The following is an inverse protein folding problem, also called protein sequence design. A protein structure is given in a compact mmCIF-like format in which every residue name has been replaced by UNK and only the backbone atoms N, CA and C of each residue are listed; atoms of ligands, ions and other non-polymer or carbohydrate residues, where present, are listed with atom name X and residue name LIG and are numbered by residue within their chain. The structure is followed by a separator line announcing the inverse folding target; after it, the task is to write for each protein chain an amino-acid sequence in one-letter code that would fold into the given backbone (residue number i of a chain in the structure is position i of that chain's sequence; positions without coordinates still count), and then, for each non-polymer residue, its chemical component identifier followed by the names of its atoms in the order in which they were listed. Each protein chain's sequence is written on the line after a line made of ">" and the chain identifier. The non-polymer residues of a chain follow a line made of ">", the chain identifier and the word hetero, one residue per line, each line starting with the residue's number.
data_IF_716341396008
#
_entry.id   IF_716341396008
#
_cell.length_a   1.000
_cell.length_b   1.000
_cell.length_c   1.000
_cell.angle_alpha   90.00
_cell.angle_beta   90.00
_cell.angle_gamma   90.00
#
_symmetry.space_group_name_H-M   'P 1'
#
loop_
_entity.id
_entity.type
_entity.pdbx_description
1 polymer ?
#
# COMPACT_ATOMS: atom_id res chain seq x y z
N UNK A 1 -2.61 36.87 55.59
CA UNK A 1 -3.88 36.00 55.25
C UNK A 1 -3.32 35.60 53.87
N UNK A 2 -3.36 34.07 53.72
CA UNK A 2 -3.47 33.32 52.71
C UNK A 2 -4.97 33.19 51.88
N UNK A 3 -5.66 34.10 50.77
CA UNK A 3 -6.29 33.70 50.11
C UNK A 3 -6.34 33.21 49.04
N UNK A 4 -6.64 31.57 48.84
CA UNK A 4 -6.80 30.93 47.63
C UNK A 4 -6.56 31.10 46.64
N UNK A 5 -5.55 30.07 46.70
CA UNK A 5 -5.20 28.58 45.63
C UNK A 5 -5.46 27.74 45.77
N UNK A 6 -6.99 27.68 45.88
CA UNK A 6 -7.69 26.17 45.75
C UNK A 6 -8.48 25.82 45.13
N UNK A 7 -8.33 26.26 43.38
CA UNK A 7 -9.28 26.29 42.72
C UNK A 7 -7.83 26.00 41.73
N UNK A 8 -7.42 24.88 41.17
CA UNK A 8 -8.03 24.17 40.13
C UNK A 8 -7.62 22.74 39.51
N UNK A 9 -6.36 22.37 40.62
CA UNK A 9 -6.11 20.88 40.79
C UNK A 9 -7.05 19.46 40.63
N UNK A 10 -7.81 19.74 41.16
CA UNK A 10 -8.27 18.64 41.12
C UNK A 10 -9.77 18.42 39.59
N UNK A 11 -9.58 19.84 38.90
CA UNK A 11 -10.25 19.94 37.68
C UNK A 11 -9.09 19.51 36.66
N UNK A 12 -7.85 19.45 36.79
CA UNK A 12 -7.11 19.26 35.85
C UNK A 12 -7.17 17.51 35.02
N UNK A 13 -6.53 17.24 36.81
CA UNK A 13 -7.12 15.29 36.66
C UNK A 13 -8.19 15.13 36.29
N UNK A 14 -9.19 15.12 36.95
CA UNK A 14 -10.55 14.76 36.03
C UNK A 14 -10.44 15.21 34.97
N UNK A 15 -10.05 15.95 34.17
CA UNK A 15 -9.88 16.63 32.68
C UNK A 15 -8.92 15.86 31.76
N UNK A 16 -7.91 15.66 32.44
CA UNK A 16 -6.64 14.08 32.12
C UNK A 16 -7.42 12.79 32.23
N UNK A 17 -8.49 12.77 32.81
CA UNK A 17 -8.81 11.35 33.13
C UNK A 17 -9.90 10.93 31.82
N UNK A 18 -10.68 12.29 31.97
CA UNK A 18 -11.81 12.33 30.71
C UNK A 18 -11.11 12.50 28.90
N UNK A 19 -10.23 12.87 28.99
CA UNK A 19 -9.68 13.02 27.99
C UNK A 19 -8.71 11.66 27.36
N UNK A 20 -8.56 10.96 28.49
CA UNK A 20 -7.94 9.44 28.42
C UNK A 20 -9.04 8.48 28.02
N UNK A 21 -10.23 8.34 28.76
CA UNK A 21 -11.39 8.17 28.70
C UNK A 21 -11.66 7.92 27.42
N UNK A 22 -11.70 9.01 26.54
CA UNK A 22 -12.24 9.80 25.63
C UNK A 22 -11.33 8.88 24.42
N UNK A 23 -10.34 9.42 24.71
CA UNK A 23 -8.91 8.73 23.54
C UNK A 23 -9.22 7.15 23.64
N UNK A 24 -9.42 6.22 24.77
CA UNK A 24 -10.03 4.59 24.76
C UNK A 24 -10.61 4.39 24.13
N UNK A 25 -11.55 5.15 24.10
CA UNK A 25 -13.09 5.19 23.29
C UNK A 25 -13.32 5.43 21.96
N UNK A 26 -12.63 6.58 21.59
CA UNK A 26 -11.70 6.59 20.31
C UNK A 26 -11.19 5.06 19.46
N UNK A 27 -10.15 5.31 20.35
CA UNK A 27 -9.53 3.84 19.73
C UNK A 27 -10.13 2.60 19.94
N UNK A 28 -11.03 2.32 21.29
CA UNK A 28 -12.26 1.31 20.66
C UNK A 28 -13.39 1.53 19.56
N UNK A 29 -13.50 1.98 19.30
CA UNK A 29 -14.34 2.71 17.44
C UNK A 29 -13.42 2.75 16.61
N UNK A 30 -11.80 2.68 16.79
CA UNK A 30 -11.01 2.31 15.65
C UNK A 30 -10.60 1.04 15.58
N UNK A 31 -11.33 0.37 15.10
CA UNK A 31 -11.12 -0.86 14.36
C UNK A 31 -11.79 -0.86 12.88
N UNK A 32 -12.04 0.03 12.83
CA UNK A 32 -13.12 -0.09 10.79
C UNK A 32 -12.72 0.51 10.01
N UNK A 33 -11.37 1.20 9.55
CA UNK A 33 -11.02 1.02 8.22
C UNK A 33 -9.34 0.30 8.13
N UNK A 34 -9.16 -0.77 8.72
CA UNK A 34 -8.27 -2.03 8.68
C UNK A 34 -8.73 -2.49 7.29
N UNK A 35 -9.88 -1.84 6.00
CA UNK A 35 -9.81 -2.47 4.97
C UNK A 35 -9.85 -1.38 3.98
N UNK A 36 -8.85 -0.67 3.64
CA UNK A 36 -8.48 0.23 3.02
C UNK A 36 -7.05 -0.02 2.40
N UNK A 37 -6.01 -0.67 2.93
CA UNK A 37 -4.63 -1.27 2.58
C UNK A 37 -5.24 -2.22 1.56
N UNK A 38 -5.90 -3.14 1.01
CA UNK A 38 -5.85 -3.85 -0.18
C UNK A 38 -6.68 -3.19 -1.57
N UNK A 39 -7.41 -2.37 -1.12
CA UNK A 39 -8.49 -0.94 -2.36
C UNK A 39 -7.32 0.10 -3.05
N UNK A 40 -6.11 0.73 -2.18
CA UNK A 40 -5.26 1.24 -2.73
C UNK A 40 -4.40 0.51 -3.90
N UNK A 41 -4.26 -0.71 -3.52
CA UNK A 41 -3.52 -1.31 -4.39
C UNK A 41 -4.31 -1.39 -6.42
N UNK A 42 -5.24 -1.62 -6.13
CA UNK A 42 -6.25 -1.93 -7.06
C UNK A 42 -6.39 -0.62 -8.30
N UNK A 43 -5.99 0.84 -7.41
CA UNK A 43 -5.87 1.97 -8.23
C UNK A 43 -4.35 2.64 -8.32
N UNK A 44 -3.52 2.21 -7.71
CA UNK A 44 -1.92 2.80 -8.30
C UNK A 44 -1.35 2.51 -9.00
N UNK A 45 -1.28 3.87 -9.72
CA UNK A 45 -0.37 3.84 -11.30
C UNK A 45 0.70 3.47 -10.70
N UNK A 46 0.99 2.52 -12.09
CA UNK A 46 2.97 2.01 -12.25
C UNK A 46 3.79 3.04 -12.11
N UNK A 47 4.83 3.10 -11.34
CA UNK A 47 5.84 4.12 -11.86
C UNK A 47 6.79 3.25 -12.65
N UNK A 48 6.76 3.71 -13.55
CA UNK A 48 7.95 3.22 -14.78
C UNK A 48 9.38 3.47 -14.29
N UNK A 49 10.02 2.97 -14.25
CA UNK A 49 12.07 3.46 -14.08
C UNK A 49 11.93 4.61 -15.61
N UNK A 50 13.28 5.32 -15.53
CA UNK A 50 13.16 6.27 -16.34
C UNK A 50 14.14 5.51 -17.77
N UNK A 51 13.72 4.63 -17.58
CA UNK A 51 14.10 3.55 -18.99
C UNK A 51 12.85 3.96 -20.15
N UNK A 52 13.62 4.55 -21.13
CA UNK A 52 12.53 4.71 -22.11
C UNK A 52 11.72 3.62 -23.02
N UNK A 53 10.77 3.43 -22.95
CA UNK A 53 9.88 2.35 -23.05
C UNK A 53 9.31 3.07 -24.72
N UNK A 54 9.57 1.76 -25.73
CA UNK A 54 8.90 2.24 -26.79
C UNK A 54 7.31 2.55 -26.66
N UNK A 55 6.48 3.22 -27.50
CA UNK A 55 5.39 2.98 -27.21
C UNK A 55 4.21 1.82 -27.56
N UNK A 56 4.96 1.34 -28.46
CA UNK A 56 4.68 -0.20 -29.22
C UNK A 56 4.16 -0.83 -28.20
N UNK A 57 5.55 -1.19 -27.27
CA UNK A 57 5.98 -1.82 -26.18
C UNK A 57 5.25 -0.93 -25.05
N UNK A 58 5.02 -0.23 -24.76
CA UNK A 58 3.67 -0.24 -23.31
C UNK A 58 2.40 -0.95 -23.29
N UNK A 59 1.91 -1.41 -24.37
CA UNK A 59 0.87 -2.11 -24.42
C UNK A 59 0.98 -3.63 -23.76
N UNK A 60 2.15 -4.33 -23.52
CA UNK A 60 2.26 -5.24 -23.31
C UNK A 60 2.37 -5.34 -21.42
N UNK A 61 2.42 -4.18 -21.04
CA UNK A 61 3.26 -3.77 -19.64
C UNK A 61 1.42 -2.76 -19.24
N UNK A 62 0.96 -3.77 -17.48
CA UNK A 62 0.31 -3.61 -16.63
C UNK A 62 0.01 -1.80 -16.53
N UNK A 63 -0.73 -0.79 -16.55
CA UNK A 63 -0.84 -0.07 -16.03
C UNK A 63 -1.49 0.42 -14.59
N UNK A 64 -2.13 -1.18 -14.12
CA UNK A 64 -2.36 -1.14 -12.55
C UNK A 64 -1.83 -2.20 -11.85
N UNK A 65 -1.66 -2.42 -10.34
CA UNK A 65 -1.78 -3.23 -9.83
C UNK A 65 -2.44 -4.32 -9.89
N UNK A 66 -3.97 -4.08 -10.48
CA UNK A 66 -4.95 -4.90 -10.93
C UNK A 66 -5.02 -5.75 -12.14
N UNK A 67 -4.10 -4.95 -12.99
CA UNK A 67 -4.19 -5.80 -14.57
C UNK A 67 -2.47 -6.66 -14.30
N UNK A 68 -1.49 -6.34 -13.19
CA UNK A 68 -0.97 -7.13 -13.30
C UNK A 68 -1.39 -8.66 -12.72
N UNK A 69 -2.13 -8.73 -11.45
CA UNK A 69 -3.05 -9.45 -10.99
C UNK A 69 -3.77 -11.08 -12.81
N UNK A 70 -3.78 -10.06 -13.48
CA UNK A 70 -4.80 -10.69 -14.45
C UNK A 70 -3.95 -11.60 -15.43
N UNK A 71 -2.28 -10.90 -15.63
CA UNK A 71 -1.33 -11.30 -16.41
C UNK A 71 -1.16 -12.81 -16.78
N UNK A 72 -1.88 -13.33 -17.91
CA UNK A 72 -1.11 -15.36 -17.93
C UNK A 72 0.04 -15.21 -18.20
N UNK A 73 0.63 -16.25 -18.53
CA UNK A 73 1.89 -16.46 -18.95
C UNK A 73 2.57 -15.60 -19.56
N UNK A 74 1.73 -15.46 -20.84
CA UNK A 74 2.76 -15.37 -22.16
C UNK A 74 2.49 -13.24 -21.79
N UNK A 75 1.05 -12.82 -21.18
CA UNK A 75 1.61 -11.29 -20.58
C UNK A 75 3.09 -11.31 -20.11
N UNK A 76 2.77 -12.20 -18.90
CA UNK A 76 4.35 -11.97 -17.90
C UNK A 76 5.47 -12.09 -18.70
N UNK A 77 5.48 -13.27 -19.59
CA UNK A 77 6.72 -13.11 -20.63
C UNK A 77 7.23 -11.72 -21.58
N UNK A 78 5.84 -11.12 -22.35
CA UNK A 78 6.09 -10.39 -23.06
C UNK A 78 6.42 -8.90 -22.40
N UNK A 79 5.91 -8.75 -21.31
CA UNK A 79 6.17 -7.72 -19.99
C UNK A 79 7.67 -8.04 -19.58
N UNK A 80 8.36 -9.06 -19.05
CA UNK A 80 9.29 -9.12 -18.91
C UNK A 80 10.01 -9.04 -19.91
N UNK A 81 10.10 -9.15 -20.81
CA UNK A 81 11.31 -9.26 -22.42
C UNK A 81 11.41 -7.59 -22.26
N UNK A 82 10.09 -6.49 -21.78
CA UNK A 82 10.01 -5.31 -22.82
C UNK A 82 10.58 -4.36 -21.54
N UNK A 83 10.42 -5.03 -19.81
CA UNK A 83 11.08 -4.68 -18.82
C UNK A 83 12.92 -4.78 -18.66
N UNK A 84 13.55 -6.23 -19.48
CA UNK A 84 14.77 -6.69 -19.63
C UNK A 84 14.49 -6.98 -18.29
N UNK A 85 13.95 -7.79 -17.64
CA UNK A 85 14.32 -8.71 -16.86
C UNK A 85 14.47 -10.22 -17.07
N UNK A 86 15.42 -10.70 -16.72
CA UNK A 86 15.82 -12.00 -16.90
C UNK A 86 14.84 -13.32 -16.67
N UNK A 87 14.32 -14.18 -17.67
CA UNK A 87 13.24 -15.57 -17.57
C UNK A 87 13.42 -16.34 -17.65
N UNK A 88 13.54 -17.03 -16.23
CA UNK A 88 13.78 -18.71 -16.43
C UNK A 88 12.38 -19.25 -17.42
N UNK A 89 12.40 -20.36 -18.23
CA UNK A 89 11.62 -20.73 -18.70
C UNK A 89 10.80 -22.36 -17.27
N UNK A 90 11.40 -22.15 -16.11
CA UNK A 90 10.94 -22.63 -14.95
C UNK A 90 10.17 -21.59 -13.85
N UNK A 91 10.06 -20.70 -14.47
CA UNK A 91 9.70 -19.36 -13.54
C UNK A 91 7.96 -19.79 -13.68
N UNK A 92 7.13 -19.52 -12.59
CA UNK A 92 5.47 -19.62 -12.34
C UNK A 92 5.35 -18.42 -13.07
N UNK A 93 3.90 -17.89 -13.32
CA UNK A 93 3.40 -16.68 -13.40
C UNK A 93 3.28 -15.85 -11.91
N UNK A 94 3.23 -16.33 -10.31
CA UNK A 94 2.88 -15.61 -9.56
C UNK A 94 4.95 -15.55 -9.88
N UNK A 95 5.93 -16.07 -10.10
CA UNK A 95 7.09 -15.15 -9.45
C UNK A 95 7.31 -14.35 -10.93
N UNK A 96 7.16 -14.55 -12.03
CA UNK A 96 7.17 -13.64 -12.58
C UNK A 96 6.32 -12.29 -12.74
N UNK A 97 4.68 -12.16 -11.89
CA UNK A 97 4.28 -11.33 -11.40
C UNK A 97 5.27 -10.75 -10.16
N UNK A 98 5.98 -10.96 -9.61
CA UNK A 98 6.44 -10.76 -8.18
C UNK A 98 7.48 -9.88 -8.91
N UNK A 99 8.24 -10.60 -10.04
CA UNK A 99 9.23 -9.31 -9.96
C UNK A 99 8.91 -8.63 -11.33
N UNK A 100 7.76 -8.72 -11.88
CA UNK A 100 7.28 -7.05 -12.45
C UNK A 100 6.80 -6.23 -11.25
N UNK A 101 6.35 -6.84 -10.61
CA UNK A 101 5.62 -5.97 -9.25
C UNK A 101 7.03 -5.37 -8.85
N UNK A 102 8.01 -5.94 -8.34
CA UNK A 102 9.38 -5.44 -8.07
C UNK A 102 9.45 -3.99 -8.90
N UNK A 103 9.98 -4.34 -9.99
CA UNK A 103 10.85 -3.85 -11.17
C UNK A 103 9.56 -2.09 -11.19
N UNK A 104 8.29 -2.57 -10.92
CA UNK A 104 7.26 -1.36 -11.19
C UNK A 104 7.03 -0.35 -9.55
N UNK A 105 7.64 -1.23 -8.71
CA UNK A 105 7.60 -0.17 -7.36
C UNK A 105 6.49 -0.26 -6.62
N UNK A 106 5.81 -1.73 -7.32
CA UNK A 106 4.47 -2.12 -6.48
C UNK A 106 4.17 -3.31 -5.49
N UNK A 107 3.77 -3.11 -4.20
CA UNK A 107 4.08 -3.93 -3.32
C UNK A 107 3.42 -5.44 -3.88
N UNK A 108 4.32 -6.38 -3.36
CA UNK A 108 3.82 -7.94 -4.13
C UNK A 108 3.37 -8.60 -2.82
N UNK A 109 1.67 -8.71 -3.06
CA UNK A 109 1.05 -9.74 -2.22
C UNK A 109 0.79 -10.89 -3.27
N UNK A 110 1.91 -11.05 -4.24
CA UNK A 110 1.57 -12.43 -5.08
C UNK A 110 1.71 -14.05 -4.32
N UNK A 111 1.80 -14.07 -3.36
CA UNK A 111 1.83 -15.33 -2.35
C UNK A 111 0.69 -15.97 -1.98
#
# INVERSE_FOLDING_TARGET
>A
MPTNFYIEHQSIFALIESLQAQIKELKLLLPTKLYNNRLELATQQLHFPPIPISPGDRQHLPNTGKELRMFDVRECDAACRVLGIPISSEDTVTEKRSAIAEYLGVPSDFL
#
